data_IF_377805404732
#
_entry.id   IF_377805404732
#
_cell.length_a   1.000
_cell.length_b   1.000
_cell.length_c   1.000
_cell.angle_alpha   90.00
_cell.angle_beta   90.00
_cell.angle_gamma   90.00
#
_symmetry.space_group_name_H-M   'P 1'
#
loop_
_entity.id
_entity.type
_entity.pdbx_description
1 polymer ?
#
# COMPACT_ATOMS: atom_id res chain seq x y z
N UNK A 1 -10.02 -8.48 23.64
CA UNK A 1 -10.30 -9.41 22.59
C UNK A 1 -9.28 -10.34 22.35
N UNK A 2 -9.42 -11.26 21.84
CA UNK A 2 -9.20 -12.86 21.73
C UNK A 2 -8.13 -12.46 20.41
N UNK A 3 -6.66 -12.70 21.11
CA UNK A 3 -5.46 -12.40 19.73
C UNK A 3 -6.21 -13.37 18.08
N UNK A 4 -6.39 -12.55 17.38
CA UNK A 4 -6.60 -13.11 15.75
C UNK A 4 -5.06 -14.07 15.14
N UNK A 5 -4.46 -15.15 15.90
CA UNK A 5 -3.31 -15.62 15.31
C UNK A 5 -3.26 -15.44 13.94
N UNK A 6 -4.51 -15.93 12.88
CA UNK A 6 -4.29 -16.12 11.41
C UNK A 6 -4.03 -14.44 10.66
N UNK A 7 -4.17 -13.63 11.89
CA UNK A 7 -4.15 -12.44 10.48
C UNK A 7 -2.44 -11.72 10.50
N UNK A 8 -2.10 -12.32 12.02
CA UNK A 8 -0.27 -12.29 12.49
C UNK A 8 0.27 -13.06 11.37
N UNK A 9 -0.06 -14.32 11.36
CA UNK A 9 0.76 -15.21 10.14
C UNK A 9 0.12 -14.81 8.67
N UNK A 10 -1.22 -13.84 7.84
CA UNK A 10 -0.96 -13.21 6.86
C UNK A 10 -0.09 -12.27 7.20
N UNK A 11 0.14 -11.11 7.72
CA UNK A 11 1.13 -10.33 7.77
C UNK A 11 2.64 -11.05 7.81
N UNK A 12 3.15 -11.83 8.16
CA UNK A 12 4.19 -12.28 7.51
C UNK A 12 4.30 -12.79 6.42
N UNK A 13 3.50 -13.49 5.67
CA UNK A 13 3.39 -13.96 4.71
C UNK A 13 3.10 -12.57 3.55
N UNK A 14 2.54 -11.53 3.86
CA UNK A 14 2.61 -10.37 3.13
C UNK A 14 4.18 -9.73 3.05
N UNK A 15 4.60 -9.97 4.28
CA UNK A 15 6.40 -9.27 3.92
C UNK A 15 6.98 -10.02 3.29
N UNK A 16 7.35 -11.68 3.70
CA UNK A 16 7.94 -12.33 2.89
C UNK A 16 7.30 -12.06 1.10
N UNK A 17 6.26 -11.96 0.73
CA UNK A 17 5.64 -11.58 -0.42
C UNK A 17 6.72 -10.20 -1.15
N UNK A 18 6.60 -9.77 -0.15
CA UNK A 18 6.89 -7.75 -0.32
C UNK A 18 8.45 -7.96 -0.65
N UNK A 19 8.99 -8.66 0.06
CA UNK A 19 11.00 -9.02 -0.12
C UNK A 19 10.89 -9.79 -1.21
N UNK A 20 10.03 -10.57 -1.63
CA UNK A 20 10.50 -11.38 -3.15
C UNK A 20 10.43 -10.20 -3.62
N UNK A 21 9.39 -9.79 -4.44
CA UNK A 21 9.12 -8.59 -4.89
C UNK A 21 10.45 -7.59 -4.84
N UNK A 22 10.76 -7.35 -4.33
CA UNK A 22 11.84 -6.06 -3.91
C UNK A 22 13.42 -6.94 -4.15
N UNK A 23 13.61 -8.57 -4.00
CA UNK A 23 14.63 -9.20 -4.28
C UNK A 23 15.26 -9.14 -5.82
N UNK A 24 15.90 -9.39 -5.96
CA UNK A 24 16.35 -9.42 -7.64
C UNK A 24 16.10 -10.94 -7.77
N UNK A 25 15.76 -11.95 -7.16
CA UNK A 25 14.88 -13.20 -7.81
C UNK A 25 14.54 -13.28 -9.09
N UNK A 26 13.17 -12.35 -9.26
CA UNK A 26 12.48 -12.40 -10.14
C UNK A 26 13.01 -11.79 -11.52
N UNK A 27 14.01 -10.92 -11.64
CA UNK A 27 15.13 -10.63 -12.66
C UNK A 27 15.78 -11.69 -13.20
N UNK A 28 16.50 -12.64 -12.14
CA UNK A 28 17.21 -14.01 -12.47
C UNK A 28 16.88 -14.48 -13.11
N UNK A 29 15.06 -15.04 -12.96
CA UNK A 29 14.74 -15.87 -13.92
C UNK A 29 14.05 -15.25 -15.37
N UNK A 30 13.79 -14.11 -15.39
CA UNK A 30 12.88 -13.28 -16.20
C UNK A 30 13.83 -13.37 -17.74
N UNK A 31 15.95 -13.92 -17.47
CA UNK A 31 16.12 -14.30 -18.77
C UNK A 31 16.05 -15.74 -19.11
N UNK A 32 15.70 -16.34 -18.56
CA UNK A 32 15.20 -17.88 -18.15
C UNK A 32 14.06 -17.98 -19.60
N UNK A 33 13.85 -19.45 -20.21
CA UNK A 33 12.28 -19.11 -21.17
C UNK A 33 12.30 -20.67 -20.69
N UNK A 34 10.61 -21.15 -21.02
CA UNK A 34 10.16 -21.86 -20.39
C UNK A 34 9.27 -22.25 -19.21
N UNK A 35 8.85 -23.51 -18.67
CA UNK A 35 8.42 -24.01 -17.27
C UNK A 35 8.87 -22.91 -16.52
N UNK A 36 10.13 -22.85 -16.54
CA UNK A 36 11.05 -21.46 -14.97
C UNK A 36 10.31 -20.53 -14.84
N UNK A 37 10.66 -19.83 -16.17
CA UNK A 37 10.12 -18.33 -16.20
C UNK A 37 8.60 -18.51 -16.19
N UNK A 38 7.64 -19.03 -16.58
CA UNK A 38 6.38 -19.33 -16.12
C UNK A 38 6.02 -19.31 -15.06
N UNK A 39 6.52 -20.05 -14.32
CA UNK A 39 6.74 -20.47 -12.12
C UNK A 39 7.00 -19.39 -11.70
N UNK A 40 7.86 -18.24 -12.25
CA UNK A 40 8.78 -17.42 -11.96
C UNK A 40 7.54 -16.02 -11.81
N UNK A 41 7.24 -16.16 -13.24
CA UNK A 41 6.29 -15.46 -13.48
C UNK A 41 4.90 -15.27 -12.67
N UNK A 42 4.11 -16.40 -12.41
CA UNK A 42 2.81 -16.78 -11.89
C UNK A 42 3.13 -16.50 -10.30
N UNK A 43 4.58 -16.85 -10.04
CA UNK A 43 4.67 -16.12 -8.44
C UNK A 43 4.90 -15.24 -8.32
N UNK A 44 5.47 -14.00 -8.89
CA UNK A 44 5.63 -12.90 -8.80
C UNK A 44 4.56 -12.17 -9.10
N UNK A 45 3.20 -12.52 -9.71
CA UNK A 45 1.96 -12.12 -10.03
C UNK A 45 1.17 -12.11 -8.61
N UNK A 46 0.93 -13.49 -7.84
CA UNK A 46 0.28 -13.48 -6.53
C UNK A 46 1.35 -12.63 -5.73
N UNK A 47 2.86 -12.62 -5.94
CA UNK A 47 3.40 -11.71 -4.57
C UNK A 47 2.74 -10.30 -4.88
N UNK A 48 2.36 -10.24 -6.06
CA UNK A 48 1.75 -8.21 -5.96
C UNK A 48 0.22 -8.27 -5.00
N UNK A 49 -0.18 -9.32 -5.00
CA UNK A 49 -1.44 -9.45 -4.22
C UNK A 49 -0.79 -8.82 -2.35
N UNK A 50 0.80 -8.84 -1.93
CA UNK A 50 0.74 -8.39 -0.55
C UNK A 50 0.39 -6.99 -0.31
N UNK A 51 0.66 -6.18 -0.95
CA UNK A 51 -0.05 -4.93 -0.31
C UNK A 51 -1.38 -4.53 -0.07
N UNK A 52 -2.32 -5.29 -1.15
CA UNK A 52 -3.84 -5.59 -1.33
C UNK A 52 -4.14 -6.33 0.34
N UNK A 53 -3.23 -7.35 0.64
CA UNK A 53 -3.40 -8.22 1.62
C UNK A 53 -3.28 -7.55 2.92
N UNK A 54 -2.03 -6.78 3.14
CA UNK A 54 -1.62 -5.89 4.03
C UNK A 54 -2.26 -4.71 4.58
N UNK A 55 -3.10 -4.27 3.50
CA UNK A 55 -4.21 -3.10 3.58
C UNK A 55 -5.59 -3.59 4.56
N UNK A 56 -5.51 -4.73 3.61
CA UNK A 56 -6.84 -5.66 4.29
C UNK A 56 -6.93 -6.03 5.78
N UNK A 57 -5.74 -7.04 6.22
CA UNK A 57 -5.65 -6.91 7.61
C UNK A 57 -5.65 -5.80 7.82
N UNK A 58 -5.15 -4.35 7.73
CA UNK A 58 -4.96 -3.25 8.45
C UNK A 58 -6.20 -3.10 9.36
N UNK A 59 -7.26 -3.08 7.86
CA UNK A 59 -8.54 -3.10 8.08
C UNK A 59 -8.85 -4.07 9.18
N UNK A 60 -9.08 -5.11 9.00
CA UNK A 60 -9.83 -6.02 9.81
C UNK A 60 -9.38 -5.61 11.00
N UNK A 61 -8.03 -5.27 11.75
CA UNK A 61 -7.49 -4.84 13.17
C UNK A 61 -7.89 -3.35 13.62
N UNK A 62 -8.34 -2.61 12.58
CA UNK A 62 -8.09 -0.92 13.19
C UNK A 62 -9.71 -0.35 13.02
N UNK A 63 -10.53 -0.93 11.93
CA UNK A 63 -12.05 -0.38 11.91
C UNK A 63 -13.12 -0.85 13.01
N UNK A 64 -12.82 -2.09 13.40
CA UNK A 64 -13.92 -2.19 14.30
C UNK A 64 -13.48 -1.60 15.96
N UNK A 65 -12.20 -1.23 16.22
CA UNK A 65 -11.36 -0.24 17.03
C UNK A 65 -12.52 1.21 17.69
N UNK A 66 -12.98 0.41 18.82
CA UNK A 66 -13.22 2.35 19.20
C UNK A 66 -12.21 3.02 19.78
N UNK A 67 -10.87 3.77 19.10
CA UNK A 67 -10.01 4.49 20.04
C UNK A 67 -10.37 6.22 19.48
N UNK A 68 -9.82 6.65 20.75
CA UNK A 68 -10.02 8.05 20.81
C UNK A 68 -9.23 8.96 19.42
N UNK A 69 -9.30 9.98 18.89
CA UNK A 69 -8.39 10.68 17.90
C UNK A 69 -7.31 11.33 18.39
N UNK A 70 -7.07 11.28 19.73
CA UNK A 70 -5.63 11.83 20.46
C UNK A 70 -4.78 10.31 20.54
N UNK A 71 -5.61 8.80 20.96
CA UNK A 71 -4.93 7.96 20.98
C UNK A 71 -4.48 7.48 19.69
N UNK A 72 -5.33 7.81 18.48
CA UNK A 72 -5.01 7.40 17.14
C UNK A 72 -3.71 8.27 16.49
N UNK A 73 -3.75 9.53 16.98
CA UNK A 73 -2.57 10.37 16.60
C UNK A 73 -1.28 10.46 17.15
N UNK A 74 -1.39 10.07 18.52
CA UNK A 74 -0.26 9.56 19.12
C UNK A 74 0.48 8.33 19.06
N UNK A 75 -0.46 7.13 19.13
CA UNK A 75 -0.01 5.71 19.44
C UNK A 75 0.03 5.39 17.64
N UNK A 76 -0.23 6.06 16.79
CA UNK A 76 -0.30 5.36 15.38
C UNK A 76 0.32 6.39 14.29
N UNK A 77 -0.31 7.23 14.09
CA UNK A 77 0.24 8.54 13.27
C UNK A 77 1.52 9.10 13.42
N UNK A 78 1.77 9.54 14.64
CA UNK A 78 3.08 9.89 15.38
C UNK A 78 4.13 8.69 14.66
N UNK A 79 3.87 7.59 15.46
CA UNK A 79 4.83 6.48 15.00
C UNK A 79 5.14 6.11 13.83
N UNK A 80 4.17 6.24 12.57
CA UNK A 80 4.43 6.14 11.55
C UNK A 80 5.14 7.10 10.70
N UNK A 81 4.68 8.67 10.96
CA UNK A 81 5.37 9.66 10.95
C UNK A 81 6.96 9.47 11.09
N UNK A 82 7.94 8.96 12.49
CA UNK A 82 8.64 8.63 12.66
C UNK A 82 9.53 7.45 12.08
N UNK A 83 8.86 6.44 11.62
CA UNK A 83 9.53 5.47 11.03
C UNK A 83 9.88 5.83 9.95
N UNK A 84 8.44 6.68 8.64
CA UNK A 84 8.95 7.20 7.83
C UNK A 84 9.82 8.58 7.97
N UNK A 85 10.32 8.98 8.91
CA UNK A 85 11.22 9.86 8.53
C UNK A 85 12.63 9.41 9.54
N UNK A 86 12.70 8.52 9.98
CA UNK A 86 14.08 7.34 10.23
C UNK A 86 14.32 6.85 8.97
N UNK A 87 13.58 5.98 8.52
CA UNK A 87 14.13 5.10 7.41
C UNK A 87 14.29 6.14 6.45
N UNK A 88 13.81 7.11 6.01
CA UNK A 88 13.82 8.07 4.51
C UNK A 88 15.21 8.63 5.15
N UNK A 89 16.11 8.91 6.52
CA UNK A 89 17.02 9.29 6.79
C UNK A 89 18.16 8.47 6.46
N UNK A 90 17.59 7.33 6.73
CA UNK A 90 18.97 6.07 6.69
C UNK A 90 19.32 5.93 5.46
N UNK A 91 18.63 5.90 4.37
CA UNK A 91 18.40 6.03 3.00
C UNK A 91 19.06 7.02 2.09
N UNK A 92 18.91 7.86 2.66
CA UNK A 92 19.22 9.38 2.34
C UNK A 92 20.82 9.67 2.65
N UNK A 93 21.31 9.41 4.17
CA UNK A 93 22.56 8.90 4.26
C UNK A 93 23.21 8.06 3.45
N UNK A 94 22.70 7.04 3.25
CA UNK A 94 23.37 6.13 2.07
C UNK A 94 23.70 6.54 0.91
N UNK A 95 22.89 7.59 0.02
CA UNK A 95 23.42 8.14 -0.90
C UNK A 95 24.03 9.31 -0.45
N UNK A 96 23.97 10.40 0.50
CA UNK A 96 25.48 10.69 0.70
C UNK A 96 26.48 10.42 0.73
N UNK A 97 26.45 9.23 1.63
CA UNK A 97 28.01 8.36 1.75
C UNK A 97 28.58 7.86 0.72
N UNK A 98 27.76 7.42 -0.65
CA UNK A 98 28.10 7.08 -1.76
C UNK A 98 28.45 8.04 -2.83
N UNK A 99 28.15 9.82 -2.59
CA UNK A 99 28.40 10.66 -3.37
C UNK A 99 27.25 11.18 -4.11
N UNK A 100 26.38 10.70 -4.28
CA UNK A 100 25.19 10.55 -4.99
C UNK A 100 24.32 11.63 -4.91
N UNK A 101 24.29 11.93 -3.05
CA UNK A 101 23.71 13.36 -3.14
C UNK A 101 24.10 14.12 -1.81
N UNK A 102 24.16 15.39 -2.06
CA UNK A 102 24.87 16.48 -1.29
C UNK A 102 24.35 16.20 0.29
N UNK A 103 24.58 16.81 1.17
CA UNK A 103 24.67 16.61 2.91
C UNK A 103 23.57 18.00 2.72
N UNK A 104 22.32 18.06 2.84
CA UNK A 104 21.84 19.11 2.93
C UNK A 104 20.65 18.78 3.62
N UNK A 105 20.53 18.50 5.13
CA UNK A 105 19.28 17.90 6.05
C UNK A 105 18.21 18.42 5.73
N UNK A 106 18.11 19.80 5.43
CA UNK A 106 17.08 20.64 5.80
C UNK A 106 16.22 20.84 4.86
N UNK A 107 16.74 20.93 3.57
CA UNK A 107 16.31 20.00 2.42
C UNK A 107 15.59 18.73 2.34
N UNK A 108 16.48 18.06 2.92
CA UNK A 108 15.66 16.59 3.02
C UNK A 108 14.59 16.81 3.72
N UNK A 109 14.16 17.41 4.99
CA UNK A 109 12.70 17.03 5.49
C UNK A 109 11.96 18.25 5.02
N UNK A 110 12.19 18.90 4.24
CA UNK A 110 11.15 19.63 3.43
C UNK A 110 10.78 19.12 2.28
N UNK A 111 12.26 18.24 2.01
CA UNK A 111 11.25 16.84 0.34
C UNK A 111 10.32 16.00 1.01
N UNK A 112 10.66 15.77 2.17
CA UNK A 112 9.50 14.44 2.86
C UNK A 112 8.02 14.53 2.91
N UNK A 113 7.22 15.58 2.23
CA UNK A 113 5.92 15.67 2.30
C UNK A 113 5.92 15.46 0.54
N UNK A 114 6.78 16.12 -0.07
CA UNK A 114 6.36 15.93 -1.80
C UNK A 114 7.15 14.81 -2.11
N UNK A 115 8.37 14.47 -1.74
CA UNK A 115 9.09 13.08 -2.72
C UNK A 115 9.51 12.11 -2.07
N UNK A 116 9.39 11.07 -2.72
CA UNK A 116 9.68 9.61 -2.25
C UNK A 116 11.79 9.60 -2.25
N UNK A 117 11.79 9.71 -1.05
CA UNK A 117 13.74 9.53 -1.25
C UNK A 117 13.57 8.08 -1.44
N UNK A 118 13.11 6.92 -1.51
CA UNK A 118 13.20 5.77 -1.86
C UNK A 118 11.52 4.97 -2.20
N UNK A 119 11.67 4.92 -3.50
CA UNK A 119 10.41 4.28 -4.45
C UNK A 119 9.66 3.59 -3.67
N UNK A 120 10.11 2.23 -3.61
CA UNK A 120 9.14 0.97 -2.28
C UNK A 120 8.81 1.85 -1.18
N UNK A 121 8.91 3.33 -0.57
CA UNK A 121 8.39 3.32 0.58
C UNK A 121 6.54 4.18 0.24
N UNK A 122 6.64 4.28 -1.11
CA UNK A 122 5.03 4.71 -1.23
C UNK A 122 4.39 3.98 -0.24
N UNK A 123 4.27 2.77 -0.08
CA UNK A 123 3.51 1.68 0.89
C UNK A 123 3.57 2.89 1.88
N UNK A 124 4.56 3.23 2.89
CA UNK A 124 4.01 3.46 4.21
C UNK A 124 3.46 4.83 3.90
N UNK A 125 3.64 6.05 2.97
CA UNK A 125 2.80 7.41 3.02
C UNK A 125 1.36 6.96 2.73
N UNK A 126 0.78 5.38 2.26
CA UNK A 126 -0.39 5.06 1.67
C UNK A 126 -1.27 4.28 2.89
N UNK A 127 -0.48 4.12 4.04
CA UNK A 127 -0.52 3.40 5.24
C UNK A 127 -1.15 4.44 6.16
N UNK A 128 0.16 5.79 6.27
CA UNK A 128 -0.20 6.99 7.26
C UNK A 128 -1.68 7.50 6.18
N UNK A 129 -1.93 7.44 5.40
CA UNK A 129 -3.22 8.04 4.49
C UNK A 129 -4.27 7.10 4.69
N UNK A 130 -4.44 6.09 5.32
CA UNK A 130 -5.39 5.18 5.88
C UNK A 130 -5.68 5.48 7.36
N UNK A 131 -4.27 5.75 7.94
CA UNK A 131 -4.28 6.00 9.71
C UNK A 131 -4.82 7.38 9.94
N UNK A 132 -5.03 8.37 8.67
CA UNK A 132 -5.51 9.79 8.54
C UNK A 132 -6.99 9.40 8.33
N UNK A 133 -7.58 8.72 7.69
CA UNK A 133 -8.79 8.92 7.21
C UNK A 133 -9.64 7.48 7.92
N UNK A 134 -8.86 7.08 9.00
CA UNK A 134 -9.48 6.40 9.68
C UNK A 134 -10.74 6.18 10.65
N UNK A 135 -10.52 7.82 11.13
CA UNK A 135 -11.60 8.11 11.74
C UNK A 135 -13.37 8.42 11.35
N UNK A 136 -12.86 8.14 9.62
CA UNK A 136 -14.17 8.67 8.65
C UNK A 136 -14.74 6.83 7.99
N UNK A 137 -13.67 6.03 8.18
CA UNK A 137 -13.42 4.97 7.34
C UNK A 137 -14.19 3.95 8.58
N UNK A 138 -14.30 3.99 10.17
CA UNK A 138 -14.66 3.28 10.95
C UNK A 138 -16.19 3.47 10.96
N UNK A 139 -16.97 4.51 10.74
CA UNK A 139 -18.64 4.24 10.96
C UNK A 139 -19.29 4.23 9.33
N UNK A 140 -18.30 4.45 8.60
CA UNK A 140 -18.29 3.28 7.27
C UNK A 140 -18.68 2.02 7.67
N UNK A 141 -17.93 1.65 7.79
CA UNK A 141 -17.55 -0.02 7.82
C UNK A 141 -18.56 -0.48 9.02
N UNK A 142 -18.93 0.01 10.03
CA UNK A 142 -19.32 -0.56 10.65
C UNK A 142 -21.20 -0.36 10.80
N UNK A 143 -21.39 0.44 10.23
CA UNK A 143 -22.80 0.52 8.91
C UNK A 143 -23.21 -0.18 7.30
N UNK A 144 -21.84 -0.76 7.12
CA UNK A 144 -21.93 -1.45 5.63
C UNK A 144 -22.83 -2.24 5.53
N UNK A 145 -24.19 -1.81 4.94
CA UNK A 145 -24.46 -3.29 4.41
C UNK A 145 -24.04 -4.25 3.27
N UNK A 146 -24.53 -5.06 3.36
CA UNK A 146 -24.21 -6.35 2.04
C UNK A 146 -24.10 -5.20 0.50
N UNK A 147 -25.07 -4.70 0.33
CA UNK A 147 -25.44 -4.09 -0.76
C UNK A 147 -24.51 -3.36 -1.44
N UNK A 148 -24.05 -2.60 -0.45
CA UNK A 148 -22.89 -1.39 -0.49
C UNK A 148 -21.07 -2.30 -0.60
N UNK A 149 -21.42 -3.29 0.27
CA UNK A 149 -20.30 -3.60 -0.16
C UNK A 149 -20.31 -4.31 -1.45
N UNK A 150 -21.20 -5.24 -1.87
CA UNK A 150 -21.22 -5.37 -3.39
C UNK A 150 -20.81 -4.50 -4.19
N UNK A 151 -21.56 -3.09 -3.93
CA UNK A 151 -21.48 -2.15 -5.20
C UNK A 151 -19.56 -1.49 -5.05
N UNK A 152 -19.47 -1.59 -3.80
CA UNK A 152 -17.68 -1.31 -3.44
C UNK A 152 -16.94 -2.32 -4.52
N UNK A 153 -17.14 -3.15 -4.68
CA UNK A 153 -16.57 -4.66 -5.24
C UNK A 153 -16.81 -4.51 -6.34
N UNK A 154 -17.69 -3.76 -7.21
CA UNK A 154 -18.62 -3.82 -8.36
C UNK A 154 -17.50 -2.59 -9.22
N UNK A 155 -17.54 -1.32 -8.24
CA UNK A 155 -16.97 -0.45 -8.28
C UNK A 155 -15.46 -0.53 -8.57
N UNK A 156 -15.14 -1.01 -8.04
CA UNK A 156 -13.29 -1.27 -8.03
C UNK A 156 -13.02 -2.13 -9.16
N UNK A 157 -13.66 -3.45 -9.73
CA UNK A 157 -13.18 -4.14 -10.82
C UNK A 157 -13.41 -3.30 -11.71
N UNK A 158 -14.98 -1.86 -12.12
CA UNK A 158 -14.77 -1.06 -13.23
C UNK A 158 -14.21 -0.62 -13.46
N UNK A 159 -13.55 0.25 -12.09
CA UNK A 159 -12.20 1.37 -12.38
C UNK A 159 -10.98 0.14 -12.48
N UNK A 160 -10.40 -0.42 -12.33
CA UNK A 160 -9.63 -1.33 -12.46
C UNK A 160 -9.56 -1.98 -14.58
N UNK A 161 -10.64 -2.36 -14.82
CA UNK A 161 -10.92 -2.40 -16.03
C UNK A 161 -11.28 -1.43 -17.09
N UNK A 162 -11.58 -0.50 -16.77
CA UNK A 162 -11.57 0.69 -17.69
C UNK A 162 -10.89 1.05 -17.83
N UNK A 163 -9.81 1.55 -17.37
CA UNK A 163 -8.27 1.92 -17.87
C UNK A 163 -7.66 1.22 -18.97
N UNK A 164 -7.18 -0.02 -18.76
CA UNK A 164 -6.74 -0.71 -19.53
C UNK A 164 -7.13 -1.14 -20.53
N UNK A 165 -8.79 -1.16 -20.56
CA UNK A 165 -9.99 -1.26 -21.65
C UNK A 165 -9.83 -0.18 -22.74
N UNK A 166 -10.03 0.87 -22.30
CA UNK A 166 -9.59 2.52 -22.64
C UNK A 166 -8.47 2.57 -23.65
N UNK A 167 -7.35 2.42 -23.18
CA UNK A 167 -6.40 2.43 -23.66
C UNK A 167 -6.18 1.10 -24.59
N UNK A 168 -6.92 -0.08 -24.69
CA UNK A 168 -6.53 -1.18 -25.35
C UNK A 168 -7.91 -0.88 -26.52
N UNK A 169 -8.78 -0.59 -26.66
CA UNK A 169 -9.83 -0.56 -27.43
C UNK A 169 -9.70 1.63 -28.46
N UNK A 170 -9.46 2.35 -27.60
CA UNK A 170 -9.21 3.77 -28.09
C UNK A 170 -7.85 4.33 -27.94
N UNK A 171 -6.91 3.75 -27.78
CA UNK A 171 -5.70 3.90 -27.51
C UNK A 171 -5.25 5.25 -27.47
N UNK A 172 -6.17 5.77 -25.95
CA UNK A 172 -6.44 7.06 -25.36
C UNK A 172 -6.69 6.89 -23.37
N UNK A 173 -5.67 7.45 -23.25
CA UNK A 173 -6.12 6.64 -21.22
C UNK A 173 -7.16 7.66 -21.22
N UNK A 174 -8.11 7.19 -19.75
CA UNK A 174 -8.72 8.01 -19.22
C UNK A 174 -8.55 9.31 -19.00
N UNK A 175 -8.98 10.76 -18.69
CA UNK A 175 -8.81 11.53 -18.78
C UNK A 175 -8.06 11.52 -16.89
N UNK A 176 -7.19 12.44 -16.47
CA UNK A 176 -6.46 12.51 -15.16
C UNK A 176 -7.00 12.62 -14.17
N UNK A 177 -8.03 13.05 -14.11
CA UNK A 177 -9.27 13.68 -13.00
C UNK A 177 -10.11 12.44 -12.80
N UNK A 178 -10.06 11.01 -14.03
CA UNK A 178 -10.70 9.83 -12.90
C UNK A 178 -10.08 9.19 -12.85
N UNK A 179 -8.67 9.27 -12.36
CA UNK A 179 -7.70 8.40 -11.60
C UNK A 179 -7.54 8.50 -10.13
N UNK A 180 -8.65 8.18 -10.20
CA UNK A 180 -9.29 7.57 -8.58
C UNK A 180 -7.95 6.68 -8.03
N UNK A 181 -7.84 5.55 -8.49
CA UNK A 181 -6.85 4.69 -8.52
C UNK A 181 -6.08 4.17 -7.25
N UNK A 182 -5.73 5.21 -6.88
CA UNK A 182 -4.49 5.02 -6.31
C UNK A 182 -4.84 5.01 -4.67
N UNK A 183 -5.86 6.33 -4.11
CA UNK A 183 -6.09 6.70 -2.90
C UNK A 183 -6.94 5.99 -2.33
N UNK A 184 -8.27 5.72 -3.55
CA UNK A 184 -9.27 4.49 -3.03
C UNK A 184 -8.85 3.30 -3.22
N UNK A 185 -8.38 2.63 -3.61
CA UNK A 185 -8.12 1.54 -4.06
C UNK A 185 -7.35 0.57 -2.48
N UNK A 186 -6.04 1.59 -2.23
CA UNK A 186 -5.05 1.19 -1.13
C UNK A 186 -5.78 2.08 0.28
N UNK A 187 -6.12 2.89 0.31
CA UNK A 187 -6.78 3.90 1.54
C UNK A 187 -7.99 3.26 1.97
N UNK A 188 -9.15 3.37 1.02
CA UNK A 188 -10.49 3.22 1.18
C UNK A 188 -10.64 1.87 1.00
N UNK A 189 -10.39 1.03 -0.33
CA UNK A 189 -11.16 -0.25 -0.75
C UNK A 189 -10.88 -1.47 0.12
N UNK A 190 -9.57 -1.34 0.00
CA UNK A 190 -8.82 -2.73 0.70
C UNK A 190 -9.17 -2.51 2.30
N UNK A 191 -8.71 -1.50 2.92
CA UNK A 191 -9.32 -1.72 4.60
C UNK A 191 -10.66 -2.38 4.63
N UNK A 192 -11.84 -1.33 3.93
CA UNK A 192 -12.84 -1.67 4.08
C UNK A 192 -13.19 -3.29 3.41
N UNK A 193 -12.79 -4.03 2.94
CA UNK A 193 -13.05 -5.32 2.53
C UNK A 193 -12.22 -6.01 3.23
N UNK A 194 -11.50 -5.46 3.86
CA UNK A 194 -10.77 -6.39 4.99
C UNK A 194 -11.18 -6.70 6.28
N UNK A 195 -12.58 -5.75 6.62
CA UNK A 195 -13.10 -5.35 8.01
C UNK A 195 -14.73 -6.70 8.02
#
# INVERSE_FOLDING_TARGET
>A
MKKKYYLEVIRILAILMVMYNHSAAFMSFSNQSGVEYAISFLFSMVCKGAVPLFFMVSGALLLGKNESGKDLFQKRILRMILVIVIFSFLYYMKLVLKGERPFAPFSFLLSLPTDLVYLPYWFLYSYLGVLTILPLLRPLAQNMSKNTFWYLIILQILLDCLKPTAWVLWGYGLCGYYNFSGLFQYVIFYPLIGY
#
